data_IF_801120860235
#
_entry.id   IF_801120860235
#
_cell.length_a   1.000
_cell.length_b   1.000
_cell.length_c   1.000
_cell.angle_alpha   90.00
_cell.angle_beta   90.00
_cell.angle_gamma   90.00
#
_symmetry.space_group_name_H-M   'P 1'
#
loop_
_entity.id
_entity.type
_entity.pdbx_description
1 polymer ?
#
# COMPACT_ATOMS: atom_id res chain seq x y z
N UNK A 1 33.87 -49.03 51.30
CA UNK A 1 35.35 -48.82 50.27
C UNK A 1 34.65 -47.75 49.57
N UNK A 2 34.19 -46.69 48.99
CA UNK A 2 33.95 -45.84 48.74
C UNK A 2 34.45 -45.44 46.93
N UNK A 3 33.54 -45.60 46.10
CA UNK A 3 33.91 -45.11 44.92
C UNK A 3 33.84 -43.74 44.92
N UNK A 4 34.57 -42.69 43.88
CA UNK A 4 33.74 -41.77 43.34
C UNK A 4 33.86 -41.77 41.86
N UNK A 5 32.37 -41.48 41.44
CA UNK A 5 32.14 -41.78 40.31
C UNK A 5 32.56 -39.82 39.64
N UNK A 6 33.60 -39.80 38.60
CA UNK A 6 33.35 -39.10 37.86
C UNK A 6 32.81 -38.76 37.13
N UNK A 7 32.21 -37.22 37.61
CA UNK A 7 30.93 -36.43 36.01
C UNK A 7 31.80 -35.11 35.84
N UNK A 8 32.55 -35.20 34.61
CA UNK A 8 32.75 -34.05 33.90
C UNK A 8 31.54 -33.51 33.21
N UNK A 9 31.40 -32.20 33.84
CA UNK A 9 30.43 -31.23 33.06
C UNK A 9 30.97 -30.42 31.56
N UNK A 10 30.96 -31.37 31.06
CA UNK A 10 30.83 -30.44 29.59
C UNK A 10 29.74 -29.58 29.73
N UNK A 11 30.07 -28.25 29.65
CA UNK A 11 29.14 -27.26 29.20
C UNK A 11 29.07 -27.17 27.91
N UNK A 12 28.28 -27.92 27.31
CA UNK A 12 27.65 -27.12 25.63
C UNK A 12 27.28 -25.92 25.62
N UNK A 13 28.09 -24.77 25.18
CA UNK A 13 27.20 -23.76 24.99
C UNK A 13 26.71 -23.67 23.90
N UNK A 14 25.54 -23.94 24.28
CA UNK A 14 24.37 -23.29 22.87
C UNK A 14 24.71 -22.20 22.38
N UNK A 15 24.86 -21.91 21.14
CA UNK A 15 25.28 -20.65 20.72
C UNK A 15 23.74 -20.42 20.19
N UNK A 16 23.64 -19.69 21.14
CA UNK A 16 21.61 -19.35 20.42
C UNK A 16 22.40 -18.54 18.95
N UNK A 17 22.09 -18.70 18.02
CA UNK A 17 21.74 -18.18 17.06
C UNK A 17 20.05 -17.28 17.02
N UNK A 18 20.58 -16.62 17.32
CA UNK A 18 19.51 -15.09 17.46
C UNK A 18 19.74 -15.27 15.59
N UNK A 19 18.02 -15.67 15.14
CA UNK A 19 17.96 -15.43 13.96
C UNK A 19 17.68 -13.22 13.94
N UNK A 20 18.57 -12.97 12.98
CA UNK A 20 18.47 -11.40 13.52
C UNK A 20 17.16 -11.20 12.10
N UNK A 21 16.67 -10.80 12.68
CA UNK A 21 14.96 -10.40 12.29
C UNK A 21 15.25 -8.79 11.57
N UNK A 22 14.87 -9.17 10.55
CA UNK A 22 15.26 -7.82 9.43
C UNK A 22 14.56 -6.52 9.92
N UNK A 23 15.75 -5.96 11.44
CA UNK A 23 15.29 -4.91 11.61
C UNK A 23 14.71 -3.59 10.48
N UNK A 24 15.44 -3.15 9.50
CA UNK A 24 15.35 -2.13 9.00
C UNK A 24 14.21 -2.66 8.14
N UNK A 25 13.10 -3.75 7.44
CA UNK A 25 12.56 -3.52 6.98
C UNK A 25 10.59 -2.94 8.26
N UNK A 26 10.85 -3.92 9.51
CA UNK A 26 10.13 -3.22 10.72
C UNK A 26 9.91 -1.85 10.67
N UNK A 27 11.27 -1.05 10.80
CA UNK A 27 11.13 -0.07 11.10
C UNK A 27 10.66 1.07 10.31
N UNK A 28 10.99 0.68 8.72
CA UNK A 28 10.43 2.08 7.64
C UNK A 28 9.40 1.40 7.66
N UNK A 29 8.54 0.48 7.38
CA UNK A 29 7.02 0.57 8.15
C UNK A 29 6.32 0.69 9.15
N UNK A 30 7.12 1.06 10.29
CA UNK A 30 6.19 1.63 11.68
C UNK A 30 6.90 3.20 11.40
N UNK A 31 7.24 4.05 10.38
CA UNK A 31 7.86 4.98 10.45
C UNK A 31 6.86 5.59 8.96
N UNK A 32 6.26 4.81 7.91
CA UNK A 32 5.71 5.12 7.12
C UNK A 32 4.20 5.07 7.54
N UNK A 33 3.71 4.28 8.94
CA UNK A 33 2.23 3.95 9.28
C UNK A 33 2.15 5.25 10.67
N UNK A 34 3.37 6.29 10.92
CA UNK A 34 3.47 6.98 12.46
C UNK A 34 3.34 8.45 11.10
N UNK A 35 4.27 9.20 10.05
CA UNK A 35 4.25 9.66 9.73
C UNK A 35 3.72 9.91 8.14
N UNK A 36 3.11 9.20 7.51
CA UNK A 36 2.60 9.46 5.94
C UNK A 36 1.03 9.00 6.41
N UNK A 37 0.23 9.71 5.33
CA UNK A 37 -1.51 9.49 5.07
C UNK A 37 -1.46 8.10 4.75
N UNK A 38 -2.77 7.40 4.93
CA UNK A 38 -3.11 5.99 4.79
C UNK A 38 -4.40 6.68 4.18
N UNK A 39 -4.51 5.79 2.73
CA UNK A 39 -5.49 6.28 1.56
C UNK A 39 -6.73 5.65 2.27
N UNK A 40 -7.78 6.26 2.31
CA UNK A 40 -8.98 5.88 3.17
C UNK A 40 -8.93 5.29 4.43
N UNK A 41 -8.08 5.65 5.03
CA UNK A 41 -7.97 5.88 6.61
C UNK A 41 -9.69 6.57 7.34
N UNK A 42 -10.07 5.69 7.94
CA UNK A 42 -11.16 6.37 8.77
C UNK A 42 -12.62 6.27 7.75
N UNK A 43 -12.27 5.86 6.92
CA UNK A 43 -13.44 5.43 5.81
C UNK A 43 -13.56 6.76 4.67
N UNK A 44 -12.53 7.56 4.84
CA UNK A 44 -12.50 9.02 4.20
C UNK A 44 -12.47 8.91 2.46
N UNK A 45 -12.98 9.55 2.02
CA UNK A 45 -13.15 9.70 0.68
C UNK A 45 -11.71 10.14 0.33
N UNK A 46 -11.06 9.68 -0.76
CA UNK A 46 -10.01 10.50 -1.36
C UNK A 46 -10.10 11.17 -2.95
N UNK A 47 -9.67 12.58 -2.49
CA UNK A 47 -9.58 12.91 -4.01
C UNK A 47 -8.21 13.12 -4.77
N UNK A 48 -8.28 12.75 -5.91
CA UNK A 48 -7.50 12.80 -6.87
C UNK A 48 -7.15 13.67 -7.86
N UNK A 49 -5.74 14.43 -8.20
CA UNK A 49 -5.58 15.33 -9.17
C UNK A 49 -4.86 15.06 -9.99
N UNK A 50 -5.17 14.54 -11.54
CA UNK A 50 -3.85 14.29 -12.48
C UNK A 50 -3.89 15.55 -13.25
N UNK A 51 -3.14 15.62 -13.45
CA UNK A 51 -2.57 16.21 -15.51
C UNK A 51 -3.00 15.91 -16.31
N UNK A 52 -3.82 16.46 -17.56
CA UNK A 52 -4.80 15.89 -18.19
C UNK A 52 -3.08 16.11 -19.30
N UNK A 53 -3.43 15.11 -19.99
CA UNK A 53 -2.54 15.22 -21.31
C UNK A 53 -3.15 16.12 -22.46
N UNK A 54 -4.38 16.79 -22.39
CA UNK A 54 -5.34 17.97 -22.98
C UNK A 54 -4.52 19.14 -22.53
N UNK A 55 -4.16 20.07 -23.34
CA UNK A 55 -3.60 21.64 -23.13
C UNK A 55 -4.84 22.18 -22.36
N UNK A 56 -5.88 21.88 -23.23
CA UNK A 56 -7.26 22.79 -23.01
C UNK A 56 -7.92 22.38 -21.57
N UNK A 57 -7.52 21.08 -20.69
CA UNK A 57 -7.99 20.19 -19.67
C UNK A 57 -6.58 20.31 -18.72
N UNK A 58 -6.29 21.53 -18.17
CA UNK A 58 -4.68 21.35 -17.29
C UNK A 58 -4.97 20.22 -15.86
N UNK A 59 -5.93 20.20 -15.57
CA UNK A 59 -6.16 19.38 -14.26
C UNK A 59 -7.17 18.66 -14.20
N UNK A 60 -7.60 17.29 -14.28
CA UNK A 60 -8.51 16.33 -13.82
C UNK A 60 -8.93 15.83 -12.18
N UNK A 61 -9.59 16.07 -11.83
CA UNK A 61 -10.20 15.57 -10.64
C UNK A 61 -10.91 14.26 -10.35
N UNK A 62 -10.37 13.32 -9.38
CA UNK A 62 -11.55 12.16 -9.44
C UNK A 62 -12.19 11.79 -7.59
N UNK A 63 -13.00 11.03 -7.66
CA UNK A 63 -13.47 11.55 -6.34
C UNK A 63 -13.50 9.84 -6.02
N UNK A 64 -12.79 9.11 -4.98
CA UNK A 64 -12.62 7.62 -4.85
C UNK A 64 -13.41 7.76 -3.43
N UNK A 65 -14.34 6.92 -3.42
CA UNK A 65 -15.09 6.43 -2.45
C UNK A 65 -15.25 5.60 -1.62
N UNK A 66 -15.18 5.36 -0.24
CA UNK A 66 -14.89 3.64 0.23
C UNK A 66 -16.84 3.18 0.24
N UNK A 67 -16.94 2.16 -0.25
CA UNK A 67 -18.61 1.83 -0.59
C UNK A 67 -18.74 0.45 -0.45
N UNK A 68 -19.87 -0.27 0.00
CA UNK A 68 -20.27 -1.29 0.13
C UNK A 68 -19.35 -2.31 1.73
N UNK A 69 -19.57 -1.00 2.50
CA UNK A 69 -19.03 -1.50 3.91
C UNK A 69 -17.85 -1.25 3.85
N UNK A 70 -16.51 -0.23 3.12
CA UNK A 70 -15.47 -0.30 2.94
C UNK A 70 -14.59 -1.88 2.07
N UNK A 71 -15.66 -2.79 1.90
CA UNK A 71 -15.66 -3.41 0.87
C UNK A 71 -14.91 -3.40 -0.59
N UNK A 72 -15.45 -2.18 -1.31
CA UNK A 72 -15.17 -1.64 -2.66
C UNK A 72 -14.68 0.08 -2.22
N UNK A 73 -13.93 -0.06 -3.60
CA UNK A 73 -14.19 1.95 -3.85
C UNK A 73 -14.83 2.43 -4.60
N UNK A 74 -15.66 2.79 -4.40
CA UNK A 74 -16.83 3.18 -5.69
C UNK A 74 -16.49 4.86 -6.25
N UNK A 75 -16.37 5.26 -7.54
CA UNK A 75 -16.50 6.50 -8.34
C UNK A 75 -17.27 7.17 -7.94
N UNK A 76 -17.04 8.62 -7.54
CA UNK A 76 -17.81 10.06 -7.04
C UNK A 76 -18.73 9.17 -5.92
N UNK A 77 -18.59 7.93 -5.29
CA UNK A 77 -19.49 7.17 -4.08
C UNK A 77 -21.01 6.95 -5.06
N UNK A 78 -21.04 6.28 -6.19
CA UNK A 78 -21.82 5.93 -7.27
C UNK A 78 -21.89 3.88 -7.26
N UNK A 79 -22.46 3.33 -6.66
CA UNK A 79 -22.40 2.03 -6.17
C UNK A 79 -22.05 1.35 -7.70
N UNK A 80 -23.00 1.39 -8.90
CA UNK A 80 -23.01 1.42 -9.78
C UNK A 80 -21.39 1.12 -10.43
N UNK A 81 -20.59 2.14 -10.15
CA UNK A 81 -19.00 2.22 -10.09
C UNK A 81 -18.39 1.23 -9.24
N UNK A 82 -18.40 0.30 -8.64
CA UNK A 82 -17.62 -0.13 -7.72
C UNK A 82 -16.32 -0.72 -8.16
N UNK A 83 -15.56 -0.40 -7.39
CA UNK A 83 -13.72 -1.13 -7.91
C UNK A 83 -13.62 -1.71 -6.50
N UNK A 84 -12.00 -2.52 -6.44
CA UNK A 84 -11.10 -2.68 -5.60
C UNK A 84 -10.23 -2.33 -5.40
N UNK A 85 -10.15 -2.19 -4.07
CA UNK A 85 -8.79 -1.89 -3.44
C UNK A 85 -8.08 -2.64 -3.12
N UNK A 86 -6.51 -3.39 -3.56
CA UNK A 86 -5.10 -3.90 -3.42
C UNK A 86 -4.11 -2.98 -2.83
N UNK A 87 -2.92 -3.90 -2.17
CA UNK A 87 -2.34 -3.33 -1.56
C UNK A 87 -0.70 -4.01 -1.97
N UNK A 88 -0.48 -3.43 -3.55
CA UNK A 88 0.48 -4.42 -4.02
C UNK A 88 1.97 -3.27 -3.94
N UNK A 89 2.92 -3.97 -3.51
CA UNK A 89 4.20 -3.50 -3.65
C UNK A 89 4.48 -2.35 -2.60
N UNK A 90 3.86 -2.30 -1.68
CA UNK A 90 3.56 -0.79 -0.90
C UNK A 90 2.75 -0.05 -1.60
N UNK A 91 1.62 0.19 -2.39
CA UNK A 91 0.99 1.09 -2.99
C UNK A 91 -0.41 0.51 -3.42
N UNK A 92 -1.55 1.27 -2.55
CA UNK A 92 -2.83 1.18 -2.36
C UNK A 92 -3.15 1.06 -4.12
N UNK A 93 -3.71 -0.06 -4.96
CA UNK A 93 -4.34 0.01 -6.05
C UNK A 93 -5.52 -0.10 -6.14
N UNK A 94 -5.92 1.14 -7.08
CA UNK A 94 -7.71 1.01 -7.09
C UNK A 94 -7.92 1.13 -8.49
N UNK A 95 -8.76 -0.43 -8.70
CA UNK A 95 -9.30 -0.72 -9.73
C UNK A 95 -10.78 -0.68 -10.18
N UNK A 96 -10.96 -0.71 -11.38
CA UNK A 96 -12.59 -0.51 -12.02
C UNK A 96 -13.55 0.45 -11.74
N UNK A 97 -13.64 1.01 -10.97
CA UNK A 97 -13.89 2.39 -10.18
C UNK A 97 -13.88 3.34 -11.08
N UNK A 98 -13.38 3.25 -12.19
CA UNK A 98 -13.31 4.43 -13.40
C UNK A 98 -12.74 3.81 -14.12
N UNK A 99 -14.25 3.94 -15.57
CA UNK A 99 -13.40 2.47 -16.73
C UNK A 99 -12.37 2.78 -17.28
N UNK A 100 -11.96 2.40 -18.00
CA UNK A 100 -10.23 2.31 -18.15
C UNK A 100 -9.16 2.96 -17.74
N UNK A 101 -9.30 3.06 -16.32
CA UNK A 101 -8.31 3.51 -14.96
C UNK A 101 -8.08 2.73 -14.20
N UNK A 102 -6.62 3.15 -13.78
CA UNK A 102 -6.07 2.39 -12.49
C UNK A 102 -5.42 3.47 -11.60
N UNK A 103 -5.73 3.11 -10.46
CA UNK A 103 -5.03 4.18 -9.54
C UNK A 103 -3.79 3.78 -8.44
N UNK A 104 -2.76 4.15 -8.44
CA UNK A 104 -1.83 4.19 -7.52
C UNK A 104 -1.28 4.80 -7.00
N UNK A 105 -1.92 4.64 -5.29
CA UNK A 105 -1.47 5.80 -4.37
C UNK A 105 -0.50 5.60 -3.42
N UNK A 106 0.01 6.39 -3.28
CA UNK A 106 1.66 5.75 -2.29
C UNK A 106 0.91 6.97 -1.51
N UNK A 107 1.76 6.25 -0.22
CA UNK A 107 1.67 6.93 1.34
C UNK A 107 1.78 8.37 1.16
N UNK A 108 2.48 9.07 0.40
CA UNK A 108 2.80 10.09 1.03
C UNK A 108 2.18 11.09 0.07
N UNK A 109 1.02 11.35 -0.37
CA UNK A 109 0.25 11.61 -0.93
C UNK A 109 0.23 12.13 -2.83
N UNK A 110 1.10 11.15 -3.29
CA UNK A 110 1.60 11.32 -4.91
C UNK A 110 0.79 9.45 -5.27
N UNK A 111 1.37 9.74 -6.42
CA UNK A 111 1.54 8.22 -6.86
C UNK A 111 1.27 8.18 -8.91
N UNK A 112 1.13 7.06 -9.39
CA UNK A 112 0.37 7.21 -10.64
C UNK A 112 -0.80 6.84 -11.13
N UNK A 113 -1.86 7.59 -11.91
CA UNK A 113 -3.19 7.01 -12.75
C UNK A 113 -2.45 6.72 -13.99
N UNK A 114 -2.56 4.61 -14.37
CA UNK A 114 -2.78 4.10 -15.44
C UNK A 114 -3.46 4.81 -16.18
N UNK A 115 -3.93 4.92 -17.31
CA UNK A 115 -4.76 4.64 -18.79
C UNK A 115 -4.30 4.05 -19.81
N UNK A 116 -5.92 2.89 -19.54
CA UNK A 116 -5.31 1.75 -21.12
C UNK A 116 -5.41 2.84 -22.10
N UNK A 117 -4.17 2.52 -23.14
CA UNK A 117 -4.50 2.83 -24.36
C UNK A 117 -3.90 1.93 -25.41
N UNK A 118 -4.93 1.13 -26.26
CA UNK A 118 -4.92 -0.37 -26.68
C UNK A 118 -4.38 -1.06 -25.92
N UNK A 119 -3.18 -1.87 -26.41
CA UNK A 119 -2.19 -2.68 -25.79
C UNK A 119 -1.30 -2.42 -24.64
N UNK A 120 -1.22 -0.73 -24.42
CA UNK A 120 -0.29 -0.21 -23.55
C UNK A 120 -1.04 0.43 -22.53
N UNK A 121 -0.33 0.67 -21.14
CA UNK A 121 -0.51 1.28 -20.29
C UNK A 121 0.37 2.68 -20.22
N UNK A 122 -0.36 4.04 -19.82
CA UNK A 122 0.11 5.20 -20.26
C UNK A 122 0.20 5.52 -18.38
N UNK A 123 1.01 5.64 -17.63
CA UNK A 123 1.27 6.21 -16.46
C UNK A 123 1.30 7.60 -16.24
N UNK A 124 0.51 7.86 -15.35
CA UNK A 124 0.38 9.95 -15.30
C UNK A 124 0.44 10.21 -14.07
N UNK A 125 1.44 10.65 -13.59
CA UNK A 125 1.65 11.19 -12.22
C UNK A 125 0.01 12.22 -11.90
N UNK A 126 -0.41 11.58 -10.29
CA UNK A 126 -1.00 12.01 -9.60
C UNK A 126 -0.54 12.75 -8.11
N UNK A 127 -1.54 13.46 -7.55
CA UNK A 127 -1.49 14.09 -6.12
C UNK A 127 -2.90 13.58 -5.82
N UNK A 128 -3.05 13.27 -4.27
CA UNK A 128 -4.13 12.77 -3.53
C UNK A 128 -4.12 13.45 -2.44
N UNK A 129 -5.40 13.30 -1.70
CA UNK A 129 -5.60 13.96 -0.14
C UNK A 129 -7.13 13.09 0.28
#
# INVERSE_FOLDING_TARGET
>A
MHKPLIAAALIALSACAADIAPGVPVTGRAIADAFFDTPFADGQSVAVLVKDPDPLRVIQTYRLVPCQDGRAVCAAGDPRFAGTLTLENGQYVVRESYPGRVFYLDRNGDGFMGVQTGAQQVLTPLAWN
#
